data_IF_343968852542
#
_entry.id   IF_343968852542
#
_cell.length_a   1.000
_cell.length_b   1.000
_cell.length_c   1.000
_cell.angle_alpha   90.00
_cell.angle_beta   90.00
_cell.angle_gamma   90.00
#
_symmetry.space_group_name_H-M   'P 1'
#
loop_
_entity.id
_entity.type
_entity.pdbx_description
1 polymer ?
#
# COMPACT_ATOMS: atom_id res chain seq x y z
N UNK A 1 -2.62 -13.11 17.44
CA UNK A 1 -1.71 -12.38 17.69
C UNK A 1 -1.31 -10.90 17.47
N UNK A 2 -1.62 -10.56 18.74
CA UNK A 2 -1.73 -8.57 18.91
C UNK A 2 -0.54 -8.01 17.96
N UNK A 3 -0.35 -7.87 17.50
CA UNK A 3 0.60 -6.71 17.13
C UNK A 3 0.63 -5.63 16.81
N UNK A 4 1.40 -4.65 17.26
CA UNK A 4 0.90 -2.97 17.82
C UNK A 4 2.21 -2.32 16.55
N UNK A 5 1.65 -1.24 16.14
CA UNK A 5 2.32 -0.97 14.82
C UNK A 5 3.14 0.02 15.27
N UNK A 6 4.41 -0.51 15.05
CA UNK A 6 5.79 0.34 15.06
C UNK A 6 5.84 1.62 14.52
N UNK A 7 4.78 2.37 13.83
CA UNK A 7 4.83 3.49 13.04
C UNK A 7 3.78 4.38 13.80
N UNK A 8 4.22 4.99 15.14
CA UNK A 8 2.81 5.45 15.97
C UNK A 8 3.06 6.96 16.20
N UNK A 9 3.73 7.40 15.77
CA UNK A 9 4.38 9.17 15.89
C UNK A 9 4.32 9.41 13.91
N UNK A 10 4.40 11.12 13.58
CA UNK A 10 4.57 10.96 12.80
C UNK A 10 6.15 11.40 12.14
N UNK A 11 6.89 11.56 12.86
CA UNK A 11 8.02 11.61 13.03
C UNK A 11 8.70 10.02 12.17
N UNK A 12 8.17 9.03 13.06
CA UNK A 12 8.61 7.91 12.55
C UNK A 12 7.93 7.17 11.27
N UNK A 13 7.39 7.81 10.51
CA UNK A 13 6.28 7.94 9.35
C UNK A 13 7.11 8.88 8.44
N UNK A 14 7.66 10.42 9.08
CA UNK A 14 8.29 10.54 8.11
C UNK A 14 10.04 10.19 7.37
N UNK A 15 10.46 9.18 8.86
CA UNK A 15 11.46 8.49 8.75
C UNK A 15 11.49 7.57 7.94
N UNK A 16 10.38 6.81 7.54
CA UNK A 16 10.01 5.86 6.81
C UNK A 16 10.15 6.44 5.17
N UNK A 17 9.40 8.11 5.16
CA UNK A 17 9.03 7.80 3.63
C UNK A 17 10.87 8.73 3.39
N UNK A 18 11.65 8.89 4.08
CA UNK A 18 13.30 9.43 3.71
C UNK A 18 14.16 8.15 3.11
N UNK A 19 13.70 6.76 3.63
CA UNK A 19 14.49 5.66 3.56
C UNK A 19 13.82 4.66 2.49
N UNK A 20 12.22 4.97 2.71
CA UNK A 20 11.40 3.98 1.79
C UNK A 20 11.12 5.07 0.46
N UNK A 21 11.13 4.46 -0.17
CA UNK A 21 10.59 4.96 -2.01
C UNK A 21 9.43 4.20 -2.33
N UNK A 22 8.32 4.65 -2.76
CA UNK A 22 7.08 4.51 -2.96
C UNK A 22 6.72 4.35 -4.14
N UNK A 23 6.48 5.55 -4.70
CA UNK A 23 6.67 6.12 -6.10
C UNK A 23 7.53 6.71 -6.74
N UNK A 24 7.43 6.91 -8.09
CA UNK A 24 8.22 7.54 -9.02
C UNK A 24 7.86 9.32 -8.27
N UNK A 25 8.63 10.07 -8.36
CA UNK A 25 8.08 11.60 -7.83
C UNK A 25 7.02 12.31 -8.60
N UNK A 26 6.85 11.93 -9.83
CA UNK A 26 5.86 12.56 -9.93
C UNK A 26 4.85 12.07 -9.67
N UNK A 27 4.56 11.13 -8.63
CA UNK A 27 3.48 10.66 -8.38
C UNK A 27 2.94 10.79 -6.66
N UNK A 28 4.13 10.78 -5.68
CA UNK A 28 4.59 11.08 -4.59
C UNK A 28 3.57 12.01 -4.17
N UNK A 29 2.93 13.14 -4.93
CA UNK A 29 1.90 13.84 -4.17
C UNK A 29 0.09 13.02 -3.95
N UNK A 30 0.03 11.96 -4.84
CA UNK A 30 -0.91 10.89 -4.56
C UNK A 30 -0.53 9.61 -2.96
N UNK A 31 0.28 9.86 -2.61
CA UNK A 31 0.63 9.04 -1.53
C UNK A 31 0.54 9.50 -0.26
N UNK A 32 -0.46 9.10 0.54
CA UNK A 32 -0.66 9.57 2.10
C UNK A 32 -0.31 8.83 2.82
N UNK A 33 0.81 9.13 3.88
CA UNK A 33 1.28 8.22 4.58
C UNK A 33 1.07 8.40 5.85
N UNK A 34 0.03 8.34 6.95
CA UNK A 34 -0.13 8.38 8.12
C UNK A 34 0.14 7.42 8.97
N UNK A 35 0.53 7.47 10.61
CA UNK A 35 0.74 6.56 11.53
C UNK A 35 -1.00 6.40 12.00
N UNK A 36 -0.38 4.86 12.40
CA UNK A 36 -2.17 4.69 13.47
C UNK A 36 -1.78 4.26 14.75
N UNK A 37 -2.89 4.81 15.23
CA UNK A 37 -2.55 4.60 17.12
C UNK A 37 -3.27 3.73 17.24
N UNK A 38 -3.02 3.09 18.62
CA UNK A 38 -4.30 1.44 19.30
C UNK A 38 -5.24 2.20 19.68
N UNK A 39 -6.07 1.27 18.74
CA UNK A 39 -7.40 1.42 18.75
C UNK A 39 -8.30 1.79 17.64
N UNK A 40 -6.90 2.69 16.86
CA UNK A 40 -7.61 3.38 15.86
C UNK A 40 -8.22 2.81 14.71
N UNK A 41 -9.32 3.04 13.78
CA UNK A 41 -9.54 2.20 12.50
C UNK A 41 -8.58 2.40 11.42
N UNK A 42 -7.93 1.56 11.35
CA UNK A 42 -6.84 1.50 10.13
C UNK A 42 -7.82 1.88 8.21
N UNK A 43 -8.83 1.58 8.49
CA UNK A 43 -9.79 1.58 6.90
C UNK A 43 -11.52 2.38 7.13
N UNK A 44 -11.42 3.33 6.02
CA UNK A 44 -12.62 3.34 6.60
C UNK A 44 -13.45 3.70 5.16
N UNK A 45 -14.70 3.33 4.98
CA UNK A 45 -15.40 3.15 3.85
C UNK A 45 -15.39 4.19 3.04
N UNK A 46 -14.88 4.33 2.00
CA UNK A 46 -15.01 5.29 0.75
C UNK A 46 -15.87 5.31 0.21
N UNK A 47 -16.89 5.99 0.53
CA UNK A 47 -18.26 6.43 -0.61
C UNK A 47 -18.55 7.71 -1.52
N UNK A 48 -17.11 8.70 -1.09
CA UNK A 48 -17.04 9.89 -1.71
C UNK A 48 -15.27 10.12 -2.52
N UNK A 49 -16.51 10.79 -3.75
CA UNK A 49 -14.81 10.90 -4.38
C UNK A 49 -13.27 12.24 -3.73
N UNK A 50 -12.31 11.70 -3.64
CA UNK A 50 -12.01 10.81 -4.81
C UNK A 50 -12.18 9.21 -4.40
N UNK A 51 -11.82 8.91 -5.91
CA UNK A 51 -11.36 6.95 -4.85
C UNK A 51 -10.08 7.00 -4.56
N UNK A 52 -9.91 6.05 -3.61
CA UNK A 52 -8.73 6.02 -2.31
C UNK A 52 -9.02 4.19 -2.10
N UNK A 53 -7.37 3.80 -1.65
CA UNK A 53 -7.34 2.39 -0.75
C UNK A 53 -6.36 2.69 -0.22
N UNK A 54 -6.74 1.72 1.29
CA UNK A 54 -5.58 1.62 1.98
C UNK A 54 -4.66 0.43 1.83
N UNK A 55 -3.56 0.92 2.24
CA UNK A 55 -2.14 -0.35 1.75
C UNK A 55 -1.41 -0.68 3.34
N UNK A 56 -1.11 -1.47 4.10
CA UNK A 56 -0.20 -1.58 4.98
C UNK A 56 1.23 -1.18 4.39
N UNK A 57 1.88 0.19 4.88
CA UNK A 57 3.32 0.00 4.55
C UNK A 57 4.09 -1.31 4.96
N UNK A 58 4.23 -2.06 5.62
CA UNK A 58 4.76 -3.32 5.69
C UNK A 58 4.84 -4.41 4.70
N UNK A 59 3.63 -4.48 3.90
CA UNK A 59 3.58 -5.35 2.59
C UNK A 59 4.14 -4.35 1.15
N UNK A 60 4.40 -4.00 1.77
CA UNK A 60 5.32 -2.83 0.17
C UNK A 60 6.45 -3.37 -0.28
N UNK A 61 7.72 -3.66 0.43
CA UNK A 61 8.50 -3.67 0.10
C UNK A 61 9.05 -5.84 0.07
N UNK A 62 8.52 -6.37 1.06
CA UNK A 62 8.06 -7.67 0.84
C UNK A 62 7.40 -8.04 -0.61
N UNK A 63 6.81 -7.69 -0.59
CA UNK A 63 5.85 -7.80 -2.16
C UNK A 63 6.64 -7.15 -3.84
N UNK A 64 7.22 -5.93 -3.24
CA UNK A 64 7.83 -5.21 -4.08
C UNK A 64 6.69 -4.91 -5.19
N UNK A 65 5.74 -4.38 -3.95
CA UNK A 65 4.81 -3.05 -4.96
C UNK A 65 5.29 -1.06 -5.21
N UNK A 66 4.98 -1.07 -6.40
CA UNK A 66 5.17 0.45 -6.44
C UNK A 66 4.06 1.11 -7.05
N UNK A 67 4.17 2.40 -6.70
CA UNK A 67 2.75 2.56 -7.27
C UNK A 67 3.12 4.35 -8.00
N UNK A 68 1.53 4.31 -8.69
CA UNK A 68 0.94 3.57 -8.56
C UNK A 68 1.13 2.55 -9.68
N UNK A 69 0.00 1.77 -9.01
CA UNK A 69 -0.08 0.19 -10.13
C UNK A 69 0.29 0.23 -11.57
N UNK A 70 0.67 -0.20 -12.62
CA UNK A 70 0.90 -0.26 -13.95
C UNK A 70 -0.46 -0.54 -14.19
N UNK A 71 -0.85 -0.25 -15.56
CA UNK A 71 -1.79 -0.63 -16.07
C UNK A 71 -2.04 -2.22 -16.13
N UNK A 72 -1.26 -3.04 -16.15
CA UNK A 72 -1.52 -4.72 -16.38
C UNK A 72 -1.42 -5.13 -14.66
N UNK A 73 -1.07 -4.43 -13.69
CA UNK A 73 -1.21 -4.77 -12.48
C UNK A 73 -2.63 -4.61 -11.91
N UNK A 74 -3.45 -3.33 -12.70
CA UNK A 74 -4.89 -2.74 -11.90
C UNK A 74 -5.64 -3.64 -12.83
N UNK A 75 -5.31 -4.04 -13.95
CA UNK A 75 -6.12 -4.71 -14.70
C UNK A 75 -6.39 -6.02 -13.91
N UNK A 76 -5.21 -6.90 -14.09
CA UNK A 76 -5.07 -8.16 -13.34
C UNK A 76 -5.36 -7.85 -11.92
N UNK A 77 -5.06 -7.48 -10.65
CA UNK A 77 -5.86 -7.39 -9.65
C UNK A 77 -7.67 -7.28 -9.70
N UNK A 78 -8.37 -6.26 -10.84
CA UNK A 78 -9.53 -6.13 -11.01
C UNK A 78 -10.18 -7.67 -11.62
N UNK A 79 -9.12 -8.07 -12.65
CA UNK A 79 -9.99 -9.68 -13.09
C UNK A 79 -9.81 -10.48 -12.13
N UNK A 80 -9.29 -10.94 -11.20
CA UNK A 80 -8.95 -11.86 -10.31
C UNK A 80 -10.02 -11.09 -9.04
N UNK A 81 -10.64 -9.90 -9.01
CA UNK A 81 -11.47 -8.97 -7.67
C UNK A 81 -10.70 -9.53 -6.71
N UNK A 82 -9.13 -8.72 -6.34
CA UNK A 82 -8.86 -9.28 -5.01
C UNK A 82 -7.64 -7.69 -4.94
N UNK A 83 -7.77 -7.27 -3.64
CA UNK A 83 -7.28 -6.20 -3.48
C UNK A 83 -5.67 -6.63 -3.04
N UNK A 84 -5.31 -5.77 -3.34
CA UNK A 84 -3.28 -6.11 -3.83
C UNK A 84 -2.60 -6.42 -1.88
N UNK A 85 -3.57 -6.24 -1.04
CA UNK A 85 -2.81 -6.86 0.23
C UNK A 85 -3.51 -8.07 0.34
N UNK A 86 -4.23 -9.12 -0.18
CA UNK A 86 -4.84 -9.98 -0.35
C UNK A 86 -3.87 -11.07 -1.20
N UNK A 87 -3.24 -10.21 -1.97
CA UNK A 87 -2.36 -11.39 -3.36
C UNK A 87 -1.01 -12.06 -1.74
N UNK A 88 -1.19 -13.59 -2.05
CA UNK A 88 0.12 -13.92 -1.96
C UNK A 88 1.18 -13.72 -2.57
N UNK A 89 2.20 -13.50 -1.64
CA UNK A 89 3.59 -13.28 -2.38
C UNK A 89 4.11 -13.80 -3.63
N UNK A 90 3.91 -15.25 -4.12
CA UNK A 90 4.11 -15.81 -4.95
C UNK A 90 3.22 -15.34 -6.37
N UNK A 91 2.01 -15.10 -6.02
CA UNK A 91 0.78 -15.05 -6.59
C UNK A 91 1.17 -13.59 -7.19
N UNK A 92 2.17 -12.47 -6.33
CA UNK A 92 2.53 -11.38 -7.35
C UNK A 92 3.47 -11.24 -7.75
N UNK A 93 4.65 -11.80 -7.36
CA UNK A 93 5.69 -12.51 -8.45
C UNK A 93 5.33 -13.13 -9.47
N UNK A 94 4.52 -13.36 -9.89
CA UNK A 94 3.53 -13.98 -11.06
C UNK A 94 3.03 -13.20 -11.72
N UNK A 95 2.20 -12.09 -11.10
CA UNK A 95 1.61 -10.86 -12.21
C UNK A 95 2.73 -10.13 -12.41
N UNK A 96 4.19 -10.17 -11.62
CA UNK A 96 5.11 -9.22 -12.04
C UNK A 96 5.68 -9.69 -13.04
N UNK A 97 5.63 -11.24 -13.46
CA UNK A 97 6.44 -11.93 -14.34
C UNK A 97 5.81 -11.69 -15.81
N UNK A 98 5.01 -11.87 -16.03
CA UNK A 98 3.97 -11.88 -16.99
C UNK A 98 3.34 -10.36 -17.60
N UNK A 99 4.20 -9.20 -17.02
CA UNK A 99 4.80 -7.98 -17.57
C UNK A 99 6.15 -7.19 -17.78
#
# INVERSE_FOLDING_TARGET
>A
MEVSSKYTSMEMVRSFRKAVKLSDPSHEESIITEPVSENEFVTTRNDTPPAYFYLYTNVIQPLNIWLPFTAFEAEMLRVINVAPTQLHPNSWAFIKAFE
#
